data_IF_064712638397
#
_entry.id   IF_064712638397
#
_cell.length_a   1.000
_cell.length_b   1.000
_cell.length_c   1.000
_cell.angle_alpha   90.00
_cell.angle_beta   90.00
_cell.angle_gamma   90.00
#
_symmetry.space_group_name_H-M   'P 1'
#
loop_
_entity.id
_entity.type
_entity.pdbx_description
1 polymer ?
#
# COMPACT_ATOMS: atom_id res chain seq x y z
N UNK A 1 18.35 -1.28 -8.83
CA UNK A 1 18.64 0.37 -9.00
C UNK A 1 18.98 0.74 -7.44
N UNK A 2 19.60 1.94 -7.30
CA UNK A 2 19.79 2.66 -5.88
C UNK A 2 18.78 3.31 -6.00
N UNK A 3 17.67 3.30 -5.18
CA UNK A 3 16.82 3.91 -4.40
C UNK A 3 17.90 5.35 -3.86
N UNK A 4 17.07 6.29 -5.19
CA UNK A 4 17.54 8.28 -4.95
C UNK A 4 16.98 8.64 -3.40
N UNK A 5 17.92 9.85 -2.91
CA UNK A 5 17.66 10.64 -2.07
C UNK A 5 16.47 11.39 -1.59
N UNK A 6 15.57 11.36 -2.61
CA UNK A 6 14.67 11.86 -3.03
C UNK A 6 13.21 10.66 -2.38
N UNK A 7 13.27 9.83 -2.56
CA UNK A 7 11.95 8.29 -2.47
C UNK A 7 12.67 8.07 -1.32
N UNK A 8 13.79 8.47 -0.14
CA UNK A 8 13.52 8.38 1.04
C UNK A 8 13.12 9.30 1.76
N UNK A 9 12.81 10.35 1.05
CA UNK A 9 12.20 11.69 2.02
C UNK A 9 10.37 11.71 1.75
N UNK A 10 10.31 10.76 0.78
CA UNK A 10 8.45 10.66 0.86
C UNK A 10 8.04 9.68 1.57
N UNK A 11 9.38 8.58 1.63
CA UNK A 11 8.74 7.84 2.30
C UNK A 11 8.62 7.93 3.51
N UNK A 12 9.60 8.84 4.55
CA UNK A 12 9.82 9.15 5.83
C UNK A 12 8.72 10.01 5.92
N UNK A 13 7.99 10.94 5.39
CA UNK A 13 7.06 11.77 5.51
C UNK A 13 5.67 11.27 5.23
N UNK A 14 5.18 10.12 4.40
CA UNK A 14 4.19 8.99 4.53
C UNK A 14 4.04 8.65 5.53
N UNK A 15 5.19 8.29 5.94
CA UNK A 15 5.27 6.50 7.07
C UNK A 15 5.27 7.92 8.88
N UNK A 16 5.85 9.53 8.69
CA UNK A 16 4.98 10.28 9.66
C UNK A 16 3.54 10.64 10.07
N UNK A 17 2.92 10.72 8.74
CA UNK A 17 1.66 11.12 8.75
C UNK A 17 0.76 9.60 9.33
N UNK A 18 1.11 8.67 8.78
CA UNK A 18 0.42 7.37 9.25
C UNK A 18 0.78 7.23 10.28
N UNK A 19 2.01 7.49 11.80
CA UNK A 19 2.26 7.05 12.73
C UNK A 19 1.42 8.24 13.44
N UNK A 20 1.28 9.33 13.05
CA UNK A 20 0.11 10.79 13.52
C UNK A 20 -1.20 9.84 13.76
N UNK A 21 -1.52 9.04 12.48
CA UNK A 21 -3.17 8.99 12.51
C UNK A 21 -3.35 7.46 13.95
N UNK A 22 -2.56 6.73 13.35
CA UNK A 22 -2.24 5.12 14.20
C UNK A 22 -2.17 5.49 15.76
N UNK A 23 -1.38 6.67 16.36
CA UNK A 23 -1.32 7.58 17.96
C UNK A 23 -2.81 8.19 17.74
N UNK A 24 -3.34 8.62 17.22
CA UNK A 24 -4.90 9.52 17.43
C UNK A 24 -5.82 8.92 17.62
N UNK A 25 -5.93 7.29 16.71
CA UNK A 25 -7.14 6.44 16.94
C UNK A 25 -6.87 4.88 16.84
N UNK A 26 -6.10 4.52 17.59
CA UNK A 26 -5.62 3.43 17.73
C UNK A 26 -6.39 1.97 18.05
N UNK A 27 -7.60 2.46 18.37
CA UNK A 27 -8.77 1.61 18.22
C UNK A 27 -9.44 1.27 16.89
N UNK A 28 -9.02 2.15 15.81
CA UNK A 28 -9.75 1.80 14.56
C UNK A 28 -8.22 0.66 13.64
N UNK A 29 -7.39 0.25 14.57
CA UNK A 29 -6.66 -0.62 13.79
C UNK A 29 -7.28 -2.18 13.87
N UNK A 30 -7.48 -2.51 12.75
CA UNK A 30 -7.78 -4.25 12.69
C UNK A 30 -6.98 -5.17 12.33
N UNK A 31 -6.87 -6.08 12.79
CA UNK A 31 -5.97 -6.74 12.99
C UNK A 31 -6.05 -7.70 11.59
N UNK A 32 -5.39 -7.70 10.71
CA UNK A 32 -5.34 -8.72 8.98
C UNK A 32 -5.53 -10.34 9.93
N UNK A 33 -6.58 -10.70 10.06
CA UNK A 33 -6.45 -12.16 9.90
C UNK A 33 -6.10 -13.14 8.84
N UNK A 34 -5.81 -14.09 9.09
CA UNK A 34 -5.07 -14.94 8.12
C UNK A 34 -6.12 -15.60 7.21
N UNK A 35 -7.99 -15.49 7.59
CA UNK A 35 -8.64 -15.70 6.46
C UNK A 35 -9.03 -14.32 5.92
N UNK A 36 -8.54 -13.41 6.24
CA UNK A 36 -8.85 -12.09 5.20
C UNK A 36 -7.78 -11.99 3.99
N UNK A 37 -6.45 -12.57 4.78
CA UNK A 37 -5.32 -12.60 3.77
C UNK A 37 -5.38 -13.41 2.99
N UNK A 38 -5.95 -14.63 3.09
CA UNK A 38 -5.95 -15.93 2.08
C UNK A 38 -7.25 -15.83 1.31
N UNK A 39 -8.33 -14.91 1.51
CA UNK A 39 -9.22 -14.79 0.71
C UNK A 39 -8.78 -13.65 -0.09
N UNK A 40 -7.82 -12.65 0.11
CA UNK A 40 -7.18 -11.76 -0.54
C UNK A 40 -6.59 -12.16 -1.72
N UNK A 41 -5.50 -13.09 -1.01
CA UNK A 41 -4.92 -13.71 -2.17
C UNK A 41 -5.49 -14.56 -3.29
N UNK A 42 -6.60 -15.48 -2.36
CA UNK A 42 -7.32 -16.15 -3.64
C UNK A 42 -7.65 -15.15 -4.40
N UNK A 43 -8.61 -14.26 -4.48
CA UNK A 43 -9.22 -13.07 -4.96
C UNK A 43 -8.39 -12.52 -6.14
N UNK A 44 -7.28 -12.59 -5.81
CA UNK A 44 -6.26 -12.04 -6.90
C UNK A 44 -5.21 -12.75 -7.43
N UNK A 45 -5.72 -14.07 -7.62
CA UNK A 45 -4.84 -15.10 -8.29
C UNK A 45 -5.02 -14.96 -10.12
N UNK A 46 -4.07 -15.09 -10.79
CA UNK A 46 -4.02 -15.36 -11.92
C UNK A 46 -4.19 -14.24 -11.90
N UNK A 47 -3.77 -13.07 -11.29
CA UNK A 47 -4.05 -11.18 -12.22
C UNK A 47 -2.59 -11.46 -11.90
N UNK A 48 -1.81 -10.68 -12.92
CA UNK A 48 -0.37 -9.98 -13.50
C UNK A 48 -1.03 -8.42 -13.22
N UNK A 49 -0.32 -8.01 -11.95
CA UNK A 49 -0.35 -6.59 -11.82
C UNK A 49 1.04 -6.47 -12.14
N UNK A 50 1.10 -5.37 -13.20
CA UNK A 50 2.19 -4.64 -13.85
C UNK A 50 1.93 -3.82 -13.10
N UNK A 51 3.26 -2.54 -12.02
CA UNK A 51 3.34 -1.83 -11.82
C UNK A 51 4.46 -0.48 -11.87
N UNK A 52 5.11 -0.72 -13.65
CA UNK A 52 6.05 0.11 -14.20
C UNK A 52 5.06 0.19 -14.98
N UNK A 53 3.77 -0.42 -15.53
CA UNK A 53 3.07 -0.25 -16.59
C UNK A 53 2.04 0.96 -16.43
N UNK A 54 2.29 1.90 -17.30
CA UNK A 54 1.39 3.50 -17.46
C UNK A 54 -0.05 2.83 -17.13
N UNK A 55 -1.08 3.43 -15.78
CA UNK A 55 -2.25 3.15 -15.91
C UNK A 55 -2.67 3.41 -17.55
N UNK A 56 -3.91 2.94 -17.67
CA UNK A 56 -4.22 2.88 -19.08
C UNK A 56 -4.91 4.28 -19.01
N UNK A 57 -5.42 5.41 -19.58
CA UNK A 57 -6.46 5.73 -19.63
C UNK A 57 -7.42 5.54 -20.11
N UNK A 58 -8.24 5.32 -19.30
CA UNK A 58 -9.82 4.76 -19.42
C UNK A 58 -10.74 5.89 -19.98
N UNK A 59 -10.47 6.97 -20.83
CA UNK A 59 -11.07 7.66 -21.77
C UNK A 59 -11.43 9.05 -21.09
N UNK A 60 -11.48 10.32 -21.77
CA UNK A 60 -12.03 11.47 -21.11
C UNK A 60 -13.35 10.92 -21.02
#
# INVERSE_FOLDING_TARGET
MKKTSEDKCYIAEFLSFLAADIHHCPERLIPLTACMYHTGNELICGVEIDLDKPLLDEGE
#
